data_IF_663203444255
#
_entry.id   IF_663203444255
#
_cell.length_a   1.000
_cell.length_b   1.000
_cell.length_c   1.000
_cell.angle_alpha   90.00
_cell.angle_beta   90.00
_cell.angle_gamma   90.00
#
_symmetry.space_group_name_H-M   'P 1'
#
loop_
_entity.id
_entity.type
_entity.pdbx_description
1 polymer ?
#
# COMPACT_ATOMS: atom_id res chain seq x y z
N UNK A 1 3.60 -20.79 3.11
CA UNK A 1 4.14 -19.57 2.83
C UNK A 1 2.47 -18.82 3.36
N UNK A 2 2.25 -18.05 3.87
CA UNK A 2 1.20 -17.01 3.45
C UNK A 2 1.27 -16.05 2.47
N UNK A 3 0.25 -16.13 1.50
CA UNK A 3 0.57 -14.92 0.22
C UNK A 3 0.66 -13.68 1.14
N UNK A 4 2.05 -12.60 0.11
CA UNK A 4 2.84 -11.75 0.78
C UNK A 4 2.88 -10.27 0.02
N UNK A 5 2.21 -9.23 0.31
CA UNK A 5 2.23 -7.97 -0.50
C UNK A 5 3.75 -7.30 0.36
N UNK A 6 4.66 -6.78 -0.91
CA UNK A 6 5.78 -6.05 -0.41
C UNK A 6 5.78 -4.74 -0.86
N UNK A 7 6.35 -3.63 0.17
CA UNK A 7 6.55 -2.57 -0.23
C UNK A 7 8.30 -2.66 -0.45
N UNK A 8 8.42 -2.35 -1.79
CA UNK A 8 9.86 -2.22 -1.94
C UNK A 8 10.41 -1.19 -2.50
N UNK A 9 11.84 -0.57 -1.80
CA UNK A 9 12.85 0.38 -2.92
C UNK A 9 13.85 -0.25 -4.01
N UNK A 10 13.27 0.39 -4.96
CA UNK A 10 14.26 0.21 -6.26
C UNK A 10 15.41 1.65 -6.47
N UNK A 11 15.88 1.34 -7.46
CA UNK A 11 16.78 2.44 -7.92
C UNK A 11 16.17 2.70 -9.99
N UNK A 12 14.83 2.13 -10.22
CA UNK A 12 14.29 2.08 -11.57
C UNK A 12 12.86 2.09 -11.06
N UNK A 13 12.08 2.66 -12.56
CA UNK A 13 10.53 2.86 -12.73
C UNK A 13 10.49 1.73 -13.25
N UNK A 14 10.86 1.20 -13.89
CA UNK A 14 10.59 -0.49 -14.13
C UNK A 14 11.78 -1.42 -13.83
N UNK A 15 11.13 -2.08 -12.30
CA UNK A 15 12.18 -2.73 -11.78
C UNK A 15 11.90 -4.17 -12.04
N UNK A 16 12.98 -4.70 -12.10
CA UNK A 16 12.86 -6.45 -12.17
C UNK A 16 12.60 -6.98 -11.25
N UNK A 17 11.80 -7.89 -11.47
CA UNK A 17 10.68 -8.64 -9.84
C UNK A 17 11.50 -9.84 -9.41
N UNK A 18 13.04 -10.16 -9.49
CA UNK A 18 13.53 -11.34 -9.10
C UNK A 18 13.34 -11.74 -7.57
N UNK A 19 12.73 -13.01 -7.82
CA UNK A 19 12.93 -13.18 -5.81
C UNK A 19 13.79 -13.04 -5.08
N UNK A 20 15.73 -13.01 -5.17
CA UNK A 20 16.73 -13.13 -4.34
C UNK A 20 16.41 -11.34 -3.99
N UNK A 21 15.96 -10.35 -4.85
CA UNK A 21 16.44 -9.06 -4.99
C UNK A 21 15.67 -8.15 -4.38
N UNK A 22 13.72 -9.20 -4.45
CA UNK A 22 12.53 -8.72 -3.95
C UNK A 22 13.04 -8.76 -2.04
N UNK A 23 13.21 -9.66 -1.70
CA UNK A 23 13.52 -10.35 -0.58
C UNK A 23 14.43 -8.96 0.44
N UNK A 24 15.72 -8.59 -0.23
CA UNK A 24 16.69 -7.77 0.13
C UNK A 24 16.44 -6.18 0.18
N UNK A 25 15.00 -6.21 -0.61
CA UNK A 25 14.51 -4.65 -1.09
C UNK A 25 13.40 -4.33 -0.66
N UNK A 26 12.79 -5.26 0.43
CA UNK A 26 11.74 -5.30 0.97
C UNK A 26 11.64 -4.44 2.33
N UNK A 27 11.03 -3.42 2.17
CA UNK A 27 10.91 -2.45 3.99
C UNK A 27 9.68 -3.36 4.54
N UNK A 28 8.40 -3.33 3.89
CA UNK A 28 7.08 -3.85 4.46
C UNK A 28 6.42 -4.97 4.02
N UNK A 29 6.00 -5.37 4.65
CA UNK A 29 5.17 -6.39 4.44
C UNK A 29 4.05 -6.29 4.85
N UNK A 30 2.76 -6.89 3.97
CA UNK A 30 1.42 -7.54 4.59
C UNK A 30 1.11 -8.66 3.85
N UNK A 31 0.57 -9.60 4.98
CA UNK A 31 -0.31 -10.78 4.43
C UNK A 31 -1.64 -10.57 4.12
N UNK A 32 -1.59 -10.80 3.03
CA UNK A 32 -3.49 -11.04 2.03
C UNK A 32 -3.87 -9.59 1.66
N UNK A 33 -3.35 -9.02 1.98
CA UNK A 33 -3.70 -7.26 1.54
C UNK A 33 -2.93 -6.18 1.39
N UNK A 34 -3.33 -5.58 0.94
CA UNK A 34 -2.77 -4.48 0.71
C UNK A 34 -2.73 -3.10 2.03
N UNK A 35 -1.67 -2.45 3.11
CA UNK A 35 -1.78 -1.22 3.78
C UNK A 35 -2.23 -0.29 3.19
N UNK A 36 -3.53 0.59 3.62
CA UNK A 36 -4.13 1.44 3.65
C UNK A 36 -3.48 3.04 3.08
N UNK A 37 -1.97 3.00 4.08
CA UNK A 37 -1.13 4.19 4.23
C UNK A 37 -0.64 4.28 2.72
N UNK A 38 -0.32 2.36 2.02
CA UNK A 38 0.89 2.73 1.15
C UNK A 38 0.14 3.46 -0.48
N UNK A 39 -1.22 3.03 -0.27
CA UNK A 39 -1.97 3.82 -1.55
C UNK A 39 -2.04 5.61 -1.67
N UNK A 40 -1.83 5.35 -0.12
CA UNK A 40 -1.52 7.11 -0.06
C UNK A 40 -0.04 7.94 -1.16
N UNK A 41 0.45 6.87 -1.72
CA UNK A 41 1.75 7.43 -2.29
C UNK A 41 1.51 7.28 -3.96
N UNK A 42 0.24 6.61 -4.18
CA UNK A 42 0.21 6.08 -5.87
C UNK A 42 -0.94 6.73 -6.21
N UNK A 43 -1.15 7.24 -7.69
CA UNK A 43 -2.24 7.57 -8.24
C UNK A 43 -2.36 6.82 -9.51
N UNK A 44 -3.58 6.98 -10.17
CA UNK A 44 -4.63 5.37 -11.35
C UNK A 44 -2.94 5.56 -12.34
N UNK A 45 -2.38 6.46 -12.58
CA UNK A 45 -1.30 6.44 -13.61
C UNK A 45 -0.26 5.91 -13.25
N UNK A 46 0.27 5.28 -12.01
CA UNK A 46 1.39 4.69 -11.32
C UNK A 46 1.14 3.25 -11.55
N UNK A 47 -0.02 2.73 -12.29
CA UNK A 47 -0.35 1.28 -12.07
C UNK A 47 0.06 1.02 -13.36
N UNK A 48 0.94 0.12 -13.33
CA UNK A 48 1.62 -0.66 -14.86
C UNK A 48 1.42 -2.08 -15.11
N UNK A 49 1.62 -2.58 -15.92
CA UNK A 49 1.88 -3.88 -16.09
C UNK A 49 3.19 -4.24 -16.60
N UNK A 50 3.80 -4.90 -15.42
CA UNK A 50 5.21 -5.70 -15.24
C UNK A 50 5.40 -7.23 -15.69
N UNK A 51 6.15 -7.22 -16.79
CA UNK A 51 6.42 -8.99 -17.41
C UNK A 51 6.93 -9.70 -15.95
N UNK A 52 6.39 -10.43 -15.57
CA UNK A 52 6.72 -11.94 -14.35
C UNK A 52 6.38 -12.86 -15.03
N UNK A 53 7.71 -13.62 -14.64
CA UNK A 53 8.13 -15.20 -15.07
C UNK A 53 7.47 -15.99 -14.13
N UNK A 54 6.60 -16.74 -14.57
CA UNK A 54 5.74 -17.82 -13.61
C UNK A 54 6.17 -19.13 -13.45
N UNK A 55 6.76 -19.53 -12.24
CA UNK A 55 7.01 -21.07 -12.54
C UNK A 55 6.71 -22.07 -13.03
N UNK A 56 5.43 -22.48 -13.86
CA UNK A 56 4.70 -23.24 -14.46
C UNK A 56 4.29 -22.62 -15.37
N UNK A 57 4.42 -21.35 -16.10
CA UNK A 57 3.75 -20.44 -16.75
C UNK A 57 4.24 -19.87 -17.83
N UNK A 58 3.93 -19.24 -19.15
CA UNK A 58 4.57 -17.93 -19.86
C UNK A 58 5.14 -16.80 -18.76
N UNK A 59 5.63 -15.44 -18.93
CA UNK A 59 5.75 -14.48 -18.98
C UNK A 59 4.24 -13.62 -18.66
N UNK A 60 3.74 -13.89 -17.51
CA UNK A 60 2.49 -12.79 -17.15
C UNK A 60 2.28 -11.51 -17.07
N UNK A 61 1.44 -10.68 -17.29
CA UNK A 61 1.47 -9.20 -17.10
C UNK A 61 0.68 -9.33 -15.93
N UNK A 62 1.56 -8.47 -14.70
CA UNK A 62 0.95 -8.77 -13.58
C UNK A 62 0.76 -6.85 -13.21
N UNK A 63 -0.05 -6.63 -12.42
CA UNK A 63 -0.29 -5.12 -12.23
C UNK A 63 0.68 -4.52 -10.80
N UNK A 64 0.86 -3.48 -11.07
CA UNK A 64 2.28 -3.60 -10.09
C UNK A 64 2.22 -2.09 -10.07
N UNK A 65 2.40 -1.02 -8.89
CA UNK A 65 2.16 0.24 -8.05
C UNK A 65 3.74 0.76 -8.32
N UNK A 66 4.16 2.14 -9.00
CA UNK A 66 5.76 2.02 -8.69
C UNK A 66 5.66 3.99 -9.26
N UNK A 67 5.58 4.53 -8.08
CA UNK A 67 5.81 6.00 -7.81
C UNK A 67 7.78 6.33 -7.83
N UNK A 68 8.34 7.83 -7.95
CA UNK A 68 9.37 7.83 -7.80
C UNK A 68 9.18 8.30 -6.20
N UNK A 69 10.20 8.33 -5.04
CA UNK A 69 9.71 8.63 -3.74
C UNK A 69 9.32 9.78 -3.66
N UNK A 70 10.08 10.86 -4.00
CA UNK A 70 9.81 12.07 -3.79
C UNK A 70 8.13 12.94 -4.13
N UNK A 71 7.59 12.28 -5.06
CA UNK A 71 6.40 12.62 -5.40
C UNK A 71 5.52 11.83 -4.89
N UNK A 72 5.79 10.41 -4.44
CA UNK A 72 4.86 9.44 -3.57
C UNK A 72 4.67 10.33 -1.89
N UNK A 73 6.35 10.74 -1.48
CA UNK A 73 5.75 11.34 -0.39
C UNK A 73 5.00 12.41 -0.31
N UNK A 74 5.15 13.71 -1.36
CA UNK A 74 4.47 15.02 -1.23
C UNK A 74 2.62 14.17 -2.02
N UNK A 75 2.48 13.60 -2.60
CA UNK A 75 1.01 13.04 -2.31
C UNK A 75 0.63 12.21 -0.77
N UNK A 76 1.30 11.80 -0.21
CA UNK A 76 0.93 11.00 0.97
C UNK A 76 1.32 12.07 2.07
N UNK A 77 1.30 13.19 1.93
CA UNK A 77 1.04 14.40 2.72
C UNK A 77 -0.10 15.05 2.50
N UNK A 78 -0.17 15.46 1.37
CA UNK A 78 -1.57 16.53 1.16
C UNK A 78 -2.88 15.20 1.22
N UNK A 79 -2.80 14.12 0.71
CA UNK A 79 -3.85 13.04 1.51
C UNK A 79 -4.38 12.87 3.05
N UNK A 80 -3.77 13.24 3.88
CA UNK A 80 -3.91 13.26 5.06
C UNK A 80 -5.11 13.74 5.49
N UNK A 81 -5.77 14.53 4.36
CA UNK A 81 -6.61 14.81 5.49
C UNK A 81 -7.77 14.13 4.71
N UNK A 82 -7.84 13.73 3.69
CA UNK A 82 -8.82 12.67 2.76
C UNK A 82 -8.97 11.35 3.68
N UNK A 83 -7.67 10.82 3.97
CA UNK A 83 -7.35 9.68 4.74
C UNK A 83 -8.41 9.75 6.11
N UNK A 84 -8.10 11.04 7.27
CA UNK A 84 -8.74 11.08 8.18
C UNK A 84 -10.34 11.65 8.11
N UNK A 85 -10.85 11.44 6.81
CA UNK A 85 -12.24 12.00 6.55
C UNK A 85 -12.88 10.31 6.67
N UNK A 86 -12.05 9.76 6.19
CA UNK A 86 -12.50 8.00 6.30
C UNK A 86 -12.36 7.41 7.60
N UNK A 87 -11.19 7.68 7.54
CA UNK A 87 -10.52 6.96 8.99
C UNK A 87 -10.44 7.51 10.33
N UNK A 88 -10.26 6.83 11.44
CA UNK A 88 -10.72 7.55 13.04
C UNK A 88 -9.65 8.74 13.09
N UNK A 89 -9.60 9.49 13.68
CA UNK A 89 -8.82 10.52 13.84
C UNK A 89 -7.29 9.62 15.32
N UNK A 90 -8.09 9.09 16.00
CA UNK A 90 -7.25 7.90 16.50
C UNK A 90 -5.88 7.78 15.92
N UNK A 91 -5.66 7.70 14.57
CA UNK A 91 -4.47 6.79 13.69
C UNK A 91 -3.77 8.26 13.61
N UNK A 92 -3.69 9.45 13.86
CA UNK A 92 -3.12 10.09 13.32
C UNK A 92 -1.59 10.18 13.44
N UNK A 93 -1.37 9.54 14.88
CA UNK A 93 -0.08 9.63 14.87
C UNK A 93 0.81 8.67 14.33
N UNK A 94 -0.03 7.53 14.17
CA UNK A 94 0.67 6.29 13.39
C UNK A 94 0.75 6.77 11.91
N UNK A 95 -0.05 7.29 11.07
CA UNK A 95 0.44 8.07 9.94
C UNK A 95 1.44 9.12 9.83
N UNK A 96 1.17 9.99 10.74
CA UNK A 96 2.68 10.83 10.80
C UNK A 96 3.98 9.91 10.75
N UNK A 97 3.94 8.60 11.85
CA UNK A 97 5.31 7.38 11.35
C UNK A 97 5.36 7.24 10.16
N UNK A 98 4.42 7.05 9.92
CA UNK A 98 4.43 6.45 8.03
C UNK A 98 5.46 7.55 7.62
N UNK A 99 4.48 8.74 7.43
CA UNK A 99 5.36 10.21 6.38
C UNK A 99 6.86 10.11 7.35
N UNK A 100 7.11 10.21 8.68
CA UNK A 100 8.23 10.48 8.56
C UNK A 100 9.19 8.78 8.45
N UNK A 101 9.18 7.82 8.34
CA UNK A 101 9.76 6.71 7.66
C UNK A 101 10.33 7.15 6.18
N UNK A 102 8.88 7.13 5.60
CA UNK A 102 9.19 7.26 4.28
C UNK A 102 9.66 8.51 3.81
N UNK A 103 10.38 9.73 4.91
CA UNK A 103 11.19 10.90 3.92
C UNK A 103 12.74 10.04 4.86
N UNK A 104 12.73 9.27 6.00
CA UNK A 104 13.89 8.51 6.06
C UNK A 104 14.37 8.27 4.78
N UNK A 105 13.81 7.34 4.42
CA UNK A 105 13.74 6.97 3.06
C UNK A 105 14.31 6.90 1.75
N UNK A 106 14.12 8.73 1.95
CA UNK A 106 14.55 9.53 1.19
C UNK A 106 16.02 9.67 0.62
N UNK A 107 16.58 9.95 -0.56
CA UNK A 107 17.76 9.98 -1.61
C UNK A 107 18.62 11.10 -0.92
N UNK A 108 19.62 11.48 -0.68
CA UNK A 108 20.47 12.51 -0.53
C UNK A 108 20.11 13.14 -1.91
N UNK A 109 19.87 14.38 -2.31
CA UNK A 109 19.87 14.79 -3.43
C UNK A 109 20.56 15.05 -4.43
N UNK A 110 21.63 14.38 -3.66
CA UNK A 110 23.11 13.95 -5.10
C UNK A 110 23.23 12.69 -5.22
N UNK A 111 22.01 11.90 -4.97
CA UNK A 111 22.33 10.48 -5.54
C UNK A 111 20.82 10.13 -6.28
N UNK A 112 20.67 8.93 -7.14
CA UNK A 112 19.71 8.43 -7.90
C UNK A 112 18.34 8.91 -7.59
N UNK A 113 17.28 9.27 -8.21
CA UNK A 113 16.09 9.03 -7.18
C UNK A 113 15.42 7.38 -6.64
N UNK A 114 15.08 6.97 -6.04
CA UNK A 114 14.39 6.01 -5.53
C UNK A 114 13.31 5.78 -6.08
N UNK A 115 12.73 4.93 -6.32
CA UNK A 115 11.35 4.50 -6.54
C UNK A 115 10.71 3.31 -5.53
N UNK A 116 9.68 3.44 -5.29
CA UNK A 116 9.01 2.99 -4.17
C UNK A 116 8.00 1.98 -4.85
N UNK A 117 7.74 0.52 -5.11
CA UNK A 117 6.91 -0.15 -5.81
C UNK A 117 6.12 -1.47 -4.67
N UNK A 118 4.84 -1.62 -5.07
CA UNK A 118 3.92 -2.63 -4.02
C UNK A 118 3.99 -3.85 -4.92
N UNK A 119 5.38 -4.72 -4.75
CA UNK A 119 4.89 -6.05 -5.68
C UNK A 119 3.41 -7.09 -5.20
N UNK A 120 2.84 -6.99 -5.82
CA UNK A 120 1.39 -7.88 -6.02
C UNK A 120 1.08 -8.85 -6.50
N UNK A 121 2.44 -9.86 -7.26
CA UNK A 121 2.31 -10.84 -7.93
C UNK A 121 1.86 -12.30 -7.18
N UNK A 122 1.78 -12.22 -5.63
CA UNK A 122 0.55 -13.16 -5.14
C UNK A 122 -0.45 -12.82 -4.72
N UNK A 123 -0.80 -11.84 -4.38
CA UNK A 123 -2.16 -11.67 -4.44
C UNK A 123 -2.80 -11.42 -5.45
N UNK A 124 -2.46 -11.33 -6.74
CA UNK A 124 -2.98 -11.22 -8.22
C UNK A 124 -3.34 -12.57 -8.31
N UNK A 125 -2.74 -13.32 -8.27
CA UNK A 125 -2.30 -14.88 -8.75
C UNK A 125 -3.79 -15.15 -7.95
N UNK A 126 -4.09 -15.24 -6.68
CA UNK A 126 -5.44 -15.76 -5.81
C UNK A 126 -6.73 -14.97 -6.47
N UNK A 127 -6.66 -14.10 -7.40
CA UNK A 127 -7.91 -13.46 -8.10
C UNK A 127 -8.18 -14.42 -8.76
N UNK A 128 -9.44 -15.06 -8.91
CA UNK A 128 -10.25 -15.62 -9.77
C UNK A 128 -10.63 -14.78 -10.80
N UNK A 129 -10.06 -13.84 -11.22
CA UNK A 129 -10.51 -13.05 -12.17
C UNK A 129 -9.53 -11.66 -12.57
N UNK A 130 -8.49 -11.89 -12.98
CA UNK A 130 -7.15 -11.24 -13.06
C UNK A 130 -7.45 -8.98 -13.31
N UNK A 131 -8.23 -9.30 -15.18
CA UNK A 131 -8.78 -8.63 -15.35
C UNK A 131 -9.54 -7.41 -14.52
N UNK A 132 -10.88 -7.90 -13.83
CA UNK A 132 -11.27 -7.35 -12.62
C UNK A 132 -10.15 -6.44 -11.62
N UNK A 133 -9.47 -7.04 -11.02
CA UNK A 133 -8.97 -7.33 -10.17
C UNK A 133 -7.72 -5.68 -10.55
N UNK A 134 -7.20 -5.49 -11.75
CA UNK A 134 -6.61 -4.46 -12.32
C UNK A 134 -7.68 -3.35 -12.30
N UNK A 135 -8.94 -3.60 -12.70
CA UNK A 135 -9.63 -2.51 -12.51
C UNK A 135 -10.25 -2.06 -11.52
N UNK A 136 -9.95 -2.88 -10.08
CA UNK A 136 -10.83 -2.53 -8.92
C UNK A 136 -9.43 -1.74 -8.22
N UNK A 137 -8.16 -2.06 -8.52
CA UNK A 137 -6.95 -1.79 -7.99
C UNK A 137 -6.81 -0.26 -8.50
N UNK A 138 -7.22 0.36 -10.05
CA UNK A 138 -7.19 1.41 -10.53
C UNK A 138 -8.45 2.32 -9.66
N UNK A 139 -9.11 1.48 -9.19
CA UNK A 139 -9.92 2.43 -8.50
C UNK A 139 -10.11 2.70 -7.09
N UNK A 140 -9.26 1.58 -6.36
CA UNK A 140 -8.82 2.05 -4.86
C UNK A 140 -7.82 3.00 -5.07
N UNK A 141 -6.81 3.18 -5.74
CA UNK A 141 -5.92 4.01 -5.62
C UNK A 141 -6.63 5.18 -6.25
N UNK A 142 -7.54 5.64 -6.73
CA UNK A 142 -8.22 6.64 -7.13
C UNK A 142 -8.83 7.18 -5.58
N UNK A 143 -8.97 6.22 -5.08
CA UNK A 143 -10.27 6.61 -3.58
C UNK A 143 -9.19 7.64 -3.11
N UNK A 144 -8.15 7.78 -2.90
CA UNK A 144 -7.27 8.50 -1.83
C UNK A 144 -7.32 10.11 -2.28
N UNK A 145 -7.69 10.19 -3.52
CA UNK A 145 -7.63 11.73 -3.98
C UNK A 145 -9.16 11.82 -3.50
N UNK A 146 -10.25 11.02 -3.33
CA UNK A 146 -11.93 11.69 -3.11
C UNK A 146 -12.20 11.78 -1.52
N UNK A 147 -12.93 12.22 -1.28
CA UNK A 147 -13.52 11.96 -0.18
C UNK A 147 -15.14 11.30 -0.29
N UNK A 148 -15.17 10.66 -1.48
CA UNK A 148 -16.22 9.89 -1.73
C UNK A 148 -16.10 8.47 -0.96
N UNK A 149 -17.63 8.30 -0.66
CA UNK A 149 -17.27 6.58 0.21
C UNK A 149 -17.64 5.77 -0.32
N UNK A 150 -18.17 6.02 -1.51
CA UNK A 150 -18.00 4.74 -2.51
C UNK A 150 -16.79 3.97 -2.89
N UNK A 151 -16.27 4.72 -3.32
CA UNK A 151 -14.37 4.34 -3.45
C UNK A 151 -13.73 4.07 -2.54
N UNK A 152 -13.90 4.48 -1.28
CA UNK A 152 -13.31 4.13 0.40
C UNK A 152 -13.37 2.65 -0.04
N UNK A 153 -15.06 2.17 -0.12
CA UNK A 153 -15.71 1.30 0.28
C UNK A 153 -14.50 -0.23 -0.41
N UNK A 154 -14.44 0.24 -2.00
CA UNK A 154 -13.87 -0.94 -2.31
C UNK A 154 -12.14 -0.96 -1.61
N UNK A 155 -11.75 0.08 -1.63
CA UNK A 155 -10.44 0.53 -1.61
C UNK A 155 -9.88 -0.50 0.17
N UNK A 156 -11.08 0.09 0.95
CA UNK A 156 -11.25 -1.05 2.37
C UNK A 156 -11.47 -2.55 2.58
N UNK A 157 -12.96 -2.76 1.19
CA UNK A 157 -13.47 -4.28 1.44
C UNK A 157 -12.13 -5.04 1.08
N UNK A 158 -12.06 -4.87 -0.03
CA UNK A 158 -11.38 -5.91 -1.53
C UNK A 158 -9.68 -5.29 -0.97
N UNK A 159 -8.98 -4.94 -1.04
CA UNK A 159 -7.79 -4.87 -0.56
C UNK A 159 -7.38 -4.20 0.71
N UNK A 160 -7.58 -3.55 1.68
CA UNK A 160 -6.96 -3.51 2.90
C UNK A 160 -7.82 -4.55 3.83
N UNK A 161 -8.85 -5.41 4.02
CA UNK A 161 -9.29 -5.95 5.00
C UNK A 161 -10.16 -5.05 6.00
N UNK A 162 -10.39 -4.23 6.43
CA UNK A 162 -10.83 -3.71 7.46
C UNK A 162 -12.60 -3.75 7.30
N UNK A 163 -12.83 -3.48 8.49
CA UNK A 163 -14.54 -3.15 8.90
C UNK A 163 -14.89 -2.02 9.67
N UNK A 164 -15.34 -1.01 9.24
CA UNK A 164 -15.84 0.74 10.04
C UNK A 164 -17.40 0.28 10.28
N UNK A 165 -17.52 0.93 11.75
CA UNK A 165 -18.78 1.41 12.29
C UNK A 165 -18.56 2.92 13.30
N UNK A 166 -19.90 3.54 12.71
CA UNK A 166 -20.04 4.34 13.33
C UNK A 166 -21.21 3.80 14.55
N UNK A 167 -21.29 4.66 15.61
CA UNK A 167 -21.93 4.08 16.53
C UNK A 167 -23.48 5.33 16.75
N UNK A 168 -24.84 4.41 17.10
CA UNK A 168 -25.83 5.48 16.98
C UNK A 168 -26.00 6.64 17.64
N UNK A 169 -25.50 6.71 18.80
CA UNK A 169 -24.85 7.56 19.14
C UNK A 169 -23.55 8.67 19.76
N UNK A 170 -22.67 7.88 18.69
CA UNK A 170 -21.30 8.47 18.53
C UNK A 170 -21.10 8.77 17.30
N UNK A 171 -21.00 10.34 16.44
CA UNK A 171 -20.06 10.36 15.49
C UNK A 171 -19.13 10.05 15.04
N UNK A 172 -18.26 9.20 15.93
CA UNK A 172 -16.57 8.88 16.12
C UNK A 172 -17.05 7.39 15.49
N UNK A 173 -16.08 7.70 14.29
CA UNK A 173 -15.52 5.92 13.30
C UNK A 173 -14.90 5.33 14.38
N UNK A 174 -15.52 3.48 14.62
CA UNK A 174 -14.32 3.16 14.85
C UNK A 174 -13.99 1.36 14.06
N UNK A 175 -12.70 0.91 13.82
CA UNK A 175 -12.26 0.26 13.09
C UNK A 175 -12.86 -1.07 14.14
N UNK A 176 -13.70 -2.33 13.62
CA UNK A 176 -14.14 -3.03 14.16
C UNK A 176 -13.85 -4.74 14.04
N UNK A 177 -12.79 -4.89 12.49
CA UNK A 177 -12.08 -5.74 12.06
C UNK A 177 -10.77 -5.14 11.39
N UNK A 178 -9.41 -5.85 11.30
CA UNK A 178 -9.27 -6.48 13.02
C UNK A 178 -9.29 -6.26 14.22
N UNK A 179 -9.29 -7.25 15.08
CA UNK A 179 -9.98 -6.81 16.36
C UNK A 179 -8.69 -6.43 17.68
N UNK A 180 -7.14 -6.84 16.95
CA UNK A 180 -6.07 -6.09 18.00
C UNK A 180 -5.76 -4.69 17.47
N UNK A 181 -4.66 -3.92 18.15
CA UNK A 181 -4.16 -3.18 17.73
C UNK A 181 -2.97 -3.83 16.85
N UNK A 182 -1.96 -4.53 16.80
CA UNK A 182 -1.11 -4.84 16.09
C UNK A 182 -2.15 -5.31 14.90
N UNK A 183 -3.02 -5.92 14.66
CA UNK A 183 -3.86 -6.15 13.36
C UNK A 183 -4.43 -5.21 12.63
N UNK A 184 -4.67 -4.17 13.01
CA UNK A 184 -5.06 -2.90 12.72
C UNK A 184 -3.60 -1.73 12.13
N UNK A 185 -2.69 -1.92 12.87
CA UNK A 185 -1.61 -1.59 12.73
C UNK A 185 -0.87 -1.82 11.10
N UNK A 186 -0.85 -3.52 11.15
CA UNK A 186 -0.75 -3.97 10.51
C UNK A 186 -1.19 -3.81 8.92
N UNK A 187 -2.61 -3.75 9.09
CA UNK A 187 -3.73 -3.81 7.93
C UNK A 187 -3.53 -1.99 7.26
N UNK A 188 -3.05 -0.72 8.21
CA UNK A 188 -2.44 0.28 7.87
C UNK A 188 -1.46 0.81 7.25
N UNK A 189 -0.09 0.48 8.15
CA UNK A 189 1.28 0.28 7.92
C UNK A 189 1.92 -0.54 7.13
N UNK A 190 1.69 -1.93 7.14
CA UNK A 190 2.08 -3.21 6.99
C UNK A 190 2.90 -3.28 8.59
N UNK A 191 3.45 -4.64 8.35
CA UNK A 191 4.33 -5.06 9.27
C UNK A 191 6.08 -4.89 8.91
N UNK A 192 7.23 -4.85 9.61
CA UNK A 192 8.26 -4.08 9.47
C UNK A 192 8.73 -5.41 9.12
N UNK A 193 9.45 -5.64 7.35
CA UNK A 193 9.74 -7.31 7.45
C UNK A 193 11.56 -7.68 7.40
N UNK A 194 12.16 -6.56 8.36
CA UNK A 194 13.40 -5.91 8.76
C UNK A 194 13.71 -5.74 10.00
N UNK A 195 13.07 -4.85 10.46
CA UNK A 195 12.91 -4.08 11.99
C UNK A 195 13.72 -2.55 11.66
N UNK A 196 13.25 -1.92 10.45
CA UNK A 196 13.86 -1.20 10.12
C UNK A 196 12.69 0.39 10.26
N UNK A 197 11.23 -0.27 10.32
CA UNK A 197 10.34 0.83 10.83
C UNK A 197 10.11 0.65 12.36
N UNK A 198 10.85 0.64 13.32
CA UNK A 198 11.42 0.78 14.86
C UNK A 198 12.17 2.04 14.77
N UNK A 199 11.53 3.01 15.14
CA UNK A 199 11.95 4.28 16.05
C UNK A 199 12.75 3.83 17.04
N UNK A 200 14.02 3.53 17.75
CA UNK A 200 14.36 3.97 19.04
C UNK A 200 13.63 5.05 19.62
#
# INVERSE_FOLDING_TARGET
MANQVFLVVNDSANPILDEIDKNEKALLACNYSIPLFWFTLYSPNDVFLMDVEMDDAPIEQVPTLVVDLPTGIERAEERANNVFHILPHSYTDLYQQWLRFLKGLAPHPALPPKYVHIDLTELWMMSDDTEQFTKDLRMAVSAVDRTDRALWDVLIEEFVGIVMRSGFFSKEKKITYPKTVDGIQSLLTGYDWYGTFREK
#
